data_IF_744308360228
#
_entry.id   IF_744308360228
#
_cell.length_a   1.000
_cell.length_b   1.000
_cell.length_c   1.000
_cell.angle_alpha   90.00
_cell.angle_beta   90.00
_cell.angle_gamma   90.00
#
_symmetry.space_group_name_H-M   'P 1'
#
loop_
_entity.id
_entity.type
_entity.pdbx_description
1 polymer ?
#
# COMPACT_ATOMS: atom_id res chain seq x y z
N UNK A 1 14.60 26.53 -10.60
CA UNK A 1 13.35 26.39 -11.77
C UNK A 1 13.05 25.26 -11.98
N UNK A 2 11.66 24.93 -12.16
CA UNK A 2 10.87 23.76 -12.63
C UNK A 2 10.92 23.72 -14.07
N UNK A 3 11.36 22.73 -14.41
CA UNK A 3 11.53 22.52 -16.10
C UNK A 3 10.10 22.27 -16.68
N UNK A 4 9.77 23.26 -17.39
CA UNK A 4 8.37 23.24 -18.09
C UNK A 4 8.74 21.65 -18.98
N UNK A 5 8.13 20.93 -19.19
CA UNK A 5 7.57 19.79 -19.90
C UNK A 5 7.62 20.02 -21.70
N UNK A 6 9.06 19.21 -21.94
CA UNK A 6 8.62 19.81 -23.51
C UNK A 6 7.99 18.71 -24.19
N UNK A 7 7.34 18.77 -25.50
CA UNK A 7 7.04 17.68 -26.15
C UNK A 7 7.74 16.78 -26.56
N UNK A 8 9.44 16.87 -26.47
CA UNK A 8 10.02 15.80 -26.46
C UNK A 8 9.71 15.06 -25.38
N UNK A 9 9.47 15.47 -24.06
CA UNK A 9 9.87 14.84 -22.75
C UNK A 9 8.08 14.10 -22.61
N UNK A 10 7.82 14.72 -23.26
CA UNK A 10 6.30 13.98 -23.22
C UNK A 10 6.01 13.00 -24.41
N UNK A 11 6.53 12.83 -25.43
CA UNK A 11 6.73 11.65 -26.60
C UNK A 11 7.91 10.58 -25.90
N UNK A 12 8.55 10.83 -24.85
CA UNK A 12 9.65 9.64 -24.53
C UNK A 12 8.65 9.39 -22.75
N UNK A 13 8.11 10.21 -22.12
CA UNK A 13 6.87 9.43 -21.56
C UNK A 13 6.05 8.30 -22.52
N UNK A 14 5.64 9.05 -23.54
CA UNK A 14 4.10 8.29 -24.16
C UNK A 14 5.02 7.14 -24.36
N UNK A 15 5.81 7.03 -25.26
CA UNK A 15 6.25 5.66 -25.54
C UNK A 15 6.64 4.68 -24.23
N UNK A 16 7.45 5.22 -22.89
CA UNK A 16 7.23 4.58 -21.28
C UNK A 16 6.08 3.67 -20.88
N UNK A 17 4.94 5.09 -21.38
CA UNK A 17 4.00 4.50 -20.88
C UNK A 17 3.58 3.40 -21.62
N UNK A 18 3.11 3.36 -22.95
CA UNK A 18 2.67 2.59 -23.92
C UNK A 18 3.49 1.26 -24.29
N UNK A 19 4.50 1.61 -24.71
CA UNK A 19 5.47 0.25 -24.93
C UNK A 19 6.73 0.07 -23.50
N UNK A 20 6.86 0.48 -22.60
CA UNK A 20 7.65 -0.01 -21.42
C UNK A 20 7.89 -1.32 -21.10
N UNK A 21 6.93 -2.05 -20.64
CA UNK A 21 7.03 -2.88 -20.19
C UNK A 21 6.62 -4.62 -21.81
N UNK A 22 6.73 -4.13 -22.70
CA UNK A 22 6.55 -4.88 -24.08
C UNK A 22 7.36 -4.91 -24.62
N UNK A 23 8.20 -6.45 -25.42
CA UNK A 23 8.76 -6.26 -26.22
C UNK A 23 8.79 -5.39 -27.51
N UNK A 24 9.80 -4.94 -28.44
CA UNK A 24 10.51 -4.41 -29.36
C UNK A 24 9.48 -4.53 -30.64
N UNK A 25 9.04 -5.05 -30.74
CA UNK A 25 8.05 -6.04 -31.70
C UNK A 25 6.49 -6.24 -31.36
N UNK A 26 6.22 -6.47 -30.20
CA UNK A 26 4.92 -5.44 -29.87
C UNK A 26 4.45 -4.11 -30.08
N UNK A 27 5.66 -3.18 -29.74
CA UNK A 27 5.15 -1.70 -29.63
C UNK A 27 4.17 -1.37 -30.63
N UNK A 28 3.50 0.08 -30.13
CA UNK A 28 2.48 0.08 -30.65
C UNK A 28 2.66 1.56 -31.27
N UNK A 29 2.09 2.40 -32.04
CA UNK A 29 2.26 3.66 -32.55
C UNK A 29 1.44 4.17 -31.71
N UNK A 30 2.36 5.42 -30.75
CA UNK A 30 1.80 6.47 -29.47
C UNK A 30 1.98 7.64 -30.65
N UNK A 31 0.96 8.43 -30.31
CA UNK A 31 0.49 9.69 -30.43
C UNK A 31 0.39 10.71 -29.72
N UNK A 32 0.71 11.88 -29.55
CA UNK A 32 0.70 12.72 -28.54
C UNK A 32 0.29 14.06 -29.19
N UNK A 33 -0.29 15.25 -28.65
CA UNK A 33 -0.91 16.11 -28.72
C UNK A 33 -0.37 17.21 -27.50
N UNK A 34 -0.06 18.32 -27.66
CA UNK A 34 0.26 19.92 -27.16
C UNK A 34 -1.51 20.41 -27.30
N UNK A 35 -1.47 20.89 -26.07
CA UNK A 35 -2.60 22.00 -25.45
C UNK A 35 -1.85 23.26 -24.80
N UNK A 36 -3.17 23.86 -24.41
CA UNK A 36 -2.38 25.30 -23.63
C UNK A 36 -2.06 24.37 -22.39
N UNK A 37 -2.24 23.74 -21.67
CA UNK A 37 -2.07 22.82 -20.13
C UNK A 37 -1.09 22.00 -20.30
N UNK A 38 -0.85 21.51 -21.39
CA UNK A 38 0.16 20.57 -21.35
C UNK A 38 0.21 19.42 -22.95
N UNK A 39 -0.18 18.05 -22.71
CA UNK A 39 0.01 17.00 -23.75
C UNK A 39 -0.87 16.15 -23.32
N UNK A 40 -1.78 15.59 -24.14
CA UNK A 40 -2.47 14.09 -24.52
C UNK A 40 -1.86 13.49 -25.05
N UNK A 41 -1.85 12.21 -24.71
CA UNK A 41 -1.24 11.18 -25.14
C UNK A 41 -2.14 9.56 -25.23
N UNK A 42 -2.51 8.83 -26.48
CA UNK A 42 -2.92 7.67 -26.70
C UNK A 42 -2.28 7.05 -27.69
N UNK A 43 -2.13 4.98 -27.16
CA UNK A 43 -2.06 4.36 -28.15
C UNK A 43 -2.99 4.41 -29.29
N UNK A 44 -2.22 4.27 -30.37
CA UNK A 44 -3.27 3.27 -31.54
C UNK A 44 -2.82 1.27 -31.78
N UNK A 45 -3.61 0.97 -31.36
CA UNK A 45 -3.99 -0.35 -31.47
C UNK A 45 -3.64 -0.92 -32.93
N UNK A 46 -2.77 -1.61 -33.27
CA UNK A 46 -2.30 -2.24 -34.06
C UNK A 46 -3.90 -2.98 -34.47
N UNK A 47 -4.35 -3.02 -36.23
CA UNK A 47 -4.89 -4.22 -36.64
C UNK A 47 -5.29 -5.54 -36.42
N UNK A 48 -4.29 -5.73 -36.08
CA UNK A 48 -4.03 -7.50 -36.04
C UNK A 48 -3.40 -7.75 -34.51
N UNK A 49 -3.60 -6.69 -33.60
CA UNK A 49 -2.92 -6.89 -32.16
C UNK A 49 -3.67 -7.10 -31.55
N UNK A 50 -3.26 -7.60 -30.33
CA UNK A 50 -3.71 -7.18 -28.60
C UNK A 50 -4.45 -5.99 -28.62
N UNK A 51 -5.73 -5.82 -28.36
CA UNK A 51 -6.60 -4.70 -27.77
C UNK A 51 -5.94 -4.50 -26.48
N UNK A 52 -5.32 -3.24 -25.94
CA UNK A 52 -4.51 -3.19 -25.10
C UNK A 52 -5.32 -2.03 -23.87
N UNK A 53 -5.14 -1.39 -22.92
CA UNK A 53 -5.62 -1.18 -22.09
C UNK A 53 -5.43 0.69 -22.88
N UNK A 54 -4.10 0.78 -23.03
CA UNK A 54 -3.33 2.07 -23.65
C UNK A 54 -4.19 2.68 -25.17
N UNK A 55 -4.92 2.09 -25.45
CA UNK A 55 -5.85 1.95 -26.68
C UNK A 55 -7.45 2.75 -26.41
N UNK A 56 -7.28 2.64 -24.98
CA UNK A 56 -8.80 2.54 -24.01
C UNK A 56 -8.70 3.95 -23.28
N UNK A 57 -7.52 4.36 -22.72
CA UNK A 57 -7.60 5.39 -21.66
C UNK A 57 -6.28 6.44 -22.71
N UNK A 58 -6.36 7.33 -22.25
CA UNK A 58 -5.84 8.64 -22.26
C UNK A 58 -5.24 9.31 -21.34
N UNK A 59 -3.25 9.55 -21.53
CA UNK A 59 -2.89 10.15 -20.15
C UNK A 59 -3.12 11.39 -20.50
N UNK A 60 -2.98 12.56 -19.63
CA UNK A 60 -2.34 13.91 -19.89
C UNK A 60 -1.19 14.20 -18.99
N UNK A 61 -0.31 14.98 -19.40
CA UNK A 61 0.91 14.95 -18.84
C UNK A 61 0.68 16.92 -18.97
N UNK A 62 0.37 17.18 -17.86
CA UNK A 62 1.07 18.70 -17.32
C UNK A 62 2.26 19.38 -18.04
N UNK A 63 2.40 20.71 -18.27
CA UNK A 63 2.91 21.49 -18.91
C UNK A 63 4.38 21.45 -17.88
N UNK A 64 3.49 22.30 -16.59
CA UNK A 64 4.88 22.88 -15.58
C UNK A 64 4.72 21.72 -14.33
N UNK A 65 4.24 21.12 -14.38
CA UNK A 65 4.64 19.92 -13.47
C UNK A 65 4.82 18.85 -14.08
N UNK A 66 4.84 18.57 -14.74
CA UNK A 66 4.83 17.39 -15.74
C UNK A 66 4.08 16.10 -14.46
N UNK A 67 3.12 16.47 -13.62
CA UNK A 67 2.05 15.26 -13.59
C UNK A 67 1.63 14.42 -14.78
N UNK A 68 1.17 13.41 -14.20
CA UNK A 68 0.57 12.45 -15.38
C UNK A 68 -1.03 11.78 -14.91
N UNK A 69 -1.85 12.35 -15.74
CA UNK A 69 -2.81 12.05 -15.20
C UNK A 69 -3.94 11.13 -16.08
N UNK A 70 -4.55 10.22 -15.82
CA UNK A 70 -5.10 9.03 -16.81
C UNK A 70 -6.72 9.40 -16.73
N UNK A 71 -6.89 9.30 -17.85
CA UNK A 71 -8.50 9.73 -18.21
C UNK A 71 -9.02 8.42 -19.12
N UNK A 72 -10.73 8.49 -19.03
CA UNK A 72 -11.21 7.19 -19.86
C UNK A 72 -10.86 7.64 -21.38
N UNK A 73 -11.36 6.32 -21.89
CA UNK A 73 -11.56 6.65 -24.04
C UNK A 73 -11.93 7.82 -24.59
N UNK A 74 -12.49 8.99 -23.95
CA UNK A 74 -12.56 10.02 -24.64
C UNK A 74 -12.35 10.42 -25.90
N UNK A 75 -12.84 10.97 -27.03
CA UNK A 75 -12.38 12.01 -27.87
C UNK A 75 -11.35 12.90 -27.22
N UNK A 76 -9.98 12.80 -27.88
CA UNK A 76 -8.75 14.05 -27.21
C UNK A 76 -9.34 15.37 -26.95
N UNK A 77 -10.46 15.76 -28.05
CA UNK A 77 -10.85 17.20 -27.93
C UNK A 77 -11.37 17.42 -26.83
N UNK A 78 -12.62 16.43 -25.89
CA UNK A 78 -13.11 16.45 -24.75
C UNK A 78 -12.20 16.60 -23.56
N UNK A 79 -10.88 15.38 -23.49
CA UNK A 79 -9.95 15.39 -22.94
C UNK A 79 -9.80 16.61 -22.84
N UNK A 80 -9.09 17.28 -23.73
CA UNK A 80 -9.13 18.64 -23.81
C UNK A 80 -9.44 19.54 -22.71
N UNK A 81 -10.61 19.43 -22.99
CA UNK A 81 -11.90 20.39 -22.76
C UNK A 81 -12.36 20.15 -21.24
N UNK A 82 -12.49 19.23 -20.68
CA UNK A 82 -12.57 18.87 -19.47
C UNK A 82 -11.04 18.99 -18.52
N UNK A 83 -10.21 18.70 -19.22
CA UNK A 83 -9.03 19.09 -18.00
C UNK A 83 -7.98 20.47 -17.96
N UNK A 84 -8.84 21.59 -19.06
CA UNK A 84 -8.69 22.50 -18.83
C UNK A 84 -9.94 23.09 -17.75
N UNK A 85 -11.30 22.77 -17.98
CA UNK A 85 -12.60 22.89 -17.38
C UNK A 85 -11.80 22.75 -15.41
N UNK A 86 -11.41 21.80 -15.38
CA UNK A 86 -10.85 21.10 -13.90
C UNK A 86 -9.23 21.77 -13.13
N UNK A 87 -8.59 22.08 -14.82
CA UNK A 87 -7.06 22.37 -14.17
C UNK A 87 -6.86 23.82 -14.44
N UNK A 88 -7.55 24.38 -15.53
CA UNK A 88 -7.35 25.75 -16.28
C UNK A 88 -7.09 27.20 -14.45
N UNK A 89 -8.35 26.34 -14.34
CA UNK A 89 -8.21 27.83 -12.77
C UNK A 89 -7.30 27.39 -11.90
N UNK A 90 -6.78 26.33 -12.07
CA UNK A 90 -5.28 25.63 -10.73
C UNK A 90 -4.37 26.58 -11.39
N UNK A 91 -4.22 26.02 -12.58
CA UNK A 91 -2.92 26.67 -13.19
C UNK A 91 -2.21 28.22 -12.85
N UNK A 92 -2.56 28.88 -12.16
CA UNK A 92 -2.66 30.31 -11.52
C UNK A 92 -2.37 30.15 -10.41
N UNK A 93 -3.05 29.10 -9.75
CA UNK A 93 -3.35 28.97 -7.99
C UNK A 93 -2.00 27.96 -7.78
N UNK A 94 -1.36 28.48 -6.93
CA UNK A 94 -0.12 27.57 -6.21
C UNK A 94 -1.21 26.19 -5.50
N UNK A 95 -0.18 24.98 -5.89
CA UNK A 95 -1.02 24.05 -5.07
C UNK A 95 -1.43 24.19 -3.66
N UNK A 96 -2.41 23.88 -3.15
CA UNK A 96 -2.62 24.43 -1.74
C UNK A 96 -1.96 23.38 -0.64
N UNK A 97 -0.66 23.89 -0.19
CA UNK A 97 0.09 22.88 0.36
C UNK A 97 -0.22 21.90 1.25
N UNK A 98 -0.10 20.32 1.08
CA UNK A 98 -0.91 19.63 1.18
C UNK A 98 -0.28 19.91 2.82
N UNK A 99 -1.84 20.11 3.67
CA UNK A 99 -2.09 20.16 5.15
C UNK A 99 -1.44 19.61 6.00
N UNK A 100 0.01 19.95 6.33
CA UNK A 100 0.14 19.23 7.62
C UNK A 100 -0.67 18.15 8.36
N UNK A 101 -0.36 17.05 8.22
CA UNK A 101 -1.59 16.32 8.54
C UNK A 101 -1.75 16.63 10.02
N UNK A 102 -2.84 17.34 10.74
CA UNK A 102 -3.17 17.82 12.00
C UNK A 102 -3.24 16.80 12.99
N UNK A 103 -2.27 17.28 13.28
CA UNK A 103 -1.37 15.87 14.31
C UNK A 103 -2.69 15.59 15.59
N UNK A 104 -3.33 14.60 14.99
CA UNK A 104 -4.08 13.87 15.92
C UNK A 104 -3.98 14.38 17.40
N UNK A 105 -5.07 14.96 18.04
CA UNK A 105 -4.95 16.11 19.05
C UNK A 105 -4.77 15.15 20.25
N UNK A 106 -3.69 15.40 20.96
CA UNK A 106 -2.94 15.33 22.19
C UNK A 106 -3.67 14.76 23.15
N UNK A 107 -5.11 15.35 23.39
CA UNK A 107 -6.11 15.06 24.51
C UNK A 107 -6.42 13.68 24.44
N UNK A 108 -6.04 12.90 23.25
CA UNK A 108 -6.65 11.53 22.98
C UNK A 108 -5.76 10.52 24.29
N UNK A 109 -4.89 11.06 25.07
CA UNK A 109 -3.93 10.67 26.02
C UNK A 109 -4.43 10.52 27.10
N UNK A 110 -6.20 11.07 27.45
CA UNK A 110 -6.95 10.80 28.24
C UNK A 110 -7.99 9.48 28.76
N UNK A 111 -7.94 8.66 27.66
CA UNK A 111 -8.50 7.68 27.64
C UNK A 111 -7.93 6.07 28.17
N UNK A 112 -6.54 6.72 28.33
CA UNK A 112 -5.44 5.58 29.28
C UNK A 112 -5.78 5.40 30.88
N UNK A 113 -6.46 6.18 31.38
CA UNK A 113 -6.49 6.42 32.75
C UNK A 113 -7.67 6.30 33.49
N UNK A 114 -8.59 7.03 32.70
CA UNK A 114 -10.33 6.76 33.32
C UNK A 114 -10.82 6.14 32.18
N UNK A 115 -11.34 4.73 32.58
CA UNK A 115 -12.25 4.63 31.74
C UNK A 115 -13.96 4.90 31.95
N UNK A 116 -14.52 5.20 31.11
CA UNK A 116 -15.88 6.16 30.73
C UNK A 116 -17.29 5.22 30.95
N UNK A 117 -17.93 5.13 31.66
CA UNK A 117 -19.37 4.56 32.43
C UNK A 117 -20.02 4.07 31.83
N UNK A 118 -19.96 3.98 30.53
CA UNK A 118 -20.67 2.89 29.32
C UNK A 118 -20.29 1.73 29.98
N UNK A 119 -19.00 0.85 30.06
CA UNK A 119 -18.41 -0.03 30.18
C UNK A 119 -18.82 -0.69 31.04
N UNK A 120 -19.17 0.05 32.56
CA UNK A 120 -19.99 -0.47 33.77
C UNK A 120 -21.32 -0.81 33.39
N UNK A 121 -22.20 0.05 32.59
CA UNK A 121 -23.53 -0.08 32.84
C UNK A 121 -23.01 -1.62 31.65
N UNK A 122 -22.79 -1.56 30.70
CA UNK A 122 -22.36 -3.03 29.96
C UNK A 122 -21.95 -4.37 31.06
N UNK A 123 -21.28 -4.15 32.11
CA UNK A 123 -20.88 -5.49 33.34
C UNK A 123 -22.19 -5.50 33.89
N UNK A 124 -22.82 -4.47 34.47
CA UNK A 124 -23.62 -4.71 35.49
C UNK A 124 -25.17 -5.89 34.44
N UNK A 125 -25.15 -5.58 33.06
CA UNK A 125 -26.14 -6.14 32.36
C UNK A 125 -25.64 -7.39 31.80
N UNK A 126 -24.65 -8.06 32.06
CA UNK A 126 -23.45 -9.05 31.67
C UNK A 126 -23.15 -9.90 33.21
N UNK A 127 -24.03 -9.91 34.17
CA UNK A 127 -23.26 -10.66 35.46
C UNK A 127 -22.68 -11.30 35.43
N UNK A 128 -21.68 -11.38 35.48
CA UNK A 128 -20.35 -12.18 35.50
C UNK A 128 -19.66 -11.81 37.20
N UNK A 129 -19.90 -13.10 38.21
CA UNK A 129 -19.98 -13.21 39.01
C UNK A 129 -18.35 -12.89 39.12
N UNK A 130 -17.90 -12.08 40.34
CA UNK A 130 -16.54 -11.53 40.57
C UNK A 130 -15.42 -12.55 41.77
N UNK A 131 -15.06 -13.39 41.20
CA UNK A 131 -13.82 -14.27 41.91
C UNK A 131 -12.81 -14.23 42.74
N UNK A 132 -12.75 -12.15 42.82
CA UNK A 132 -11.77 -11.96 43.52
C UNK A 132 -11.79 -12.31 44.97
N UNK A 133 -12.51 -12.80 45.75
CA UNK A 133 -12.45 -13.04 47.08
C UNK A 133 -12.30 -14.40 47.47
N UNK A 134 -12.24 -15.57 46.09
CA UNK A 134 -11.40 -16.85 46.53
C UNK A 134 -10.02 -16.79 46.36
N UNK A 135 -9.51 -15.74 45.67
CA UNK A 135 -7.95 -15.37 45.47
C UNK A 135 -7.66 -15.02 46.89
N UNK A 136 -8.19 -14.04 47.48
CA UNK A 136 -7.68 -13.98 49.03
C UNK A 136 -7.54 -14.71 50.25
N UNK A 137 -8.57 -16.33 49.84
CA UNK A 137 -8.95 -17.52 50.50
C UNK A 137 -7.11 -17.82 50.56
N UNK A 138 -7.24 -18.30 49.53
CA UNK A 138 -5.95 -18.72 48.85
C UNK A 138 -4.54 -18.75 49.31
N UNK A 139 -4.91 -17.14 49.00
CA UNK A 139 -3.23 -16.39 49.66
C UNK A 139 -2.89 -16.33 51.17
N UNK A 140 -4.01 -16.99 52.08
CA UNK A 140 -3.65 -17.32 53.24
C UNK A 140 -3.06 -18.83 53.67
N UNK A 141 -3.82 -19.88 52.72
CA UNK A 141 -3.14 -21.25 52.84
C UNK A 141 -2.20 -21.31 52.62
N UNK A 142 -1.18 -20.17 51.39
CA UNK A 142 0.19 -20.44 50.66
C UNK A 142 1.03 -20.24 52.01
N UNK A 143 0.86 -19.83 53.60
CA UNK A 143 2.09 -19.55 54.21
C UNK A 143 2.55 -20.68 55.21
N UNK A 144 2.21 -21.61 54.96
CA UNK A 144 2.20 -23.28 55.73
C UNK A 144 2.95 -23.86 55.65
N UNK A 145 3.41 -23.88 54.06
CA UNK A 145 4.07 -25.04 53.20
C UNK A 145 5.86 -25.02 52.97
N UNK A 146 6.42 -24.46 53.95
CA UNK A 146 7.94 -23.79 53.41
C UNK A 146 8.83 -24.89 54.59
N UNK A 147 9.55 -25.95 53.65
CA UNK A 147 9.94 -26.86 54.43
C UNK A 147 11.10 -28.18 53.41
N UNK A 148 12.26 -27.68 53.57
CA UNK A 148 13.31 -28.68 53.66
C UNK A 148 13.85 -29.67 52.20
N UNK A 149 14.90 -29.00 51.98
CA UNK A 149 15.13 -30.16 50.60
C UNK A 149 15.95 -31.71 50.71
N UNK A 150 15.89 -32.26 49.55
CA UNK A 150 16.67 -33.44 49.22
C UNK A 150 16.05 -34.09 47.85
N UNK A 151 17.12 -35.18 47.22
CA UNK A 151 18.36 -35.54 46.38
C UNK A 151 18.20 -36.67 46.15
N UNK A 152 19.24 -36.98 45.12
CA UNK A 152 19.92 -37.92 43.99
C UNK A 152 19.27 -38.11 42.93
N UNK A 153 19.66 -38.46 41.66
CA UNK A 153 20.82 -39.09 41.21
C UNK A 153 21.05 -39.10 40.18
N UNK A 154 22.19 -39.40 39.12
CA UNK A 154 22.40 -39.19 37.82
C UNK A 154 22.47 -41.37 37.03
N UNK A 155 22.74 -41.84 36.34
CA UNK A 155 23.21 -41.03 34.72
C UNK A 155 22.66 -41.78 33.45
N UNK A 156 23.27 -40.72 32.30
CA UNK A 156 23.29 -41.00 30.88
C UNK A 156 23.18 -42.68 30.42
N UNK A 157 22.56 -42.12 28.94
CA UNK A 157 23.27 -42.77 27.77
C UNK A 157 22.50 -41.85 26.48
N UNK A 158 23.59 -41.68 25.63
CA UNK A 158 23.94 -42.33 24.51
C UNK A 158 22.51 -42.34 23.66
N UNK A 159 22.79 -42.34 21.82
CA UNK A 159 23.69 -41.46 21.47
C UNK A 159 23.40 -41.52 19.43
N UNK A 160 24.28 -41.38 18.68
CA UNK A 160 23.69 -40.47 17.50
C UNK A 160 23.99 -41.41 16.15
N UNK A 161 24.41 -41.00 15.13
CA UNK A 161 24.58 -41.18 13.21
C UNK A 161 23.65 -42.20 12.99
N UNK A 162 23.12 -42.68 11.56
CA UNK A 162 23.67 -41.64 10.25
C UNK A 162 22.65 -42.26 9.75
N UNK A 163 23.55 -41.73 8.16
CA UNK A 163 23.70 -42.42 6.52
C UNK A 163 22.27 -41.98 5.79
N UNK A 164 22.42 -41.67 4.25
CA UNK A 164 23.56 -41.26 3.51
C UNK A 164 23.14 -42.32 2.61
N UNK A 165 23.22 -41.42 0.85
CA UNK A 165 23.66 -41.75 -0.56
C UNK A 165 22.39 -42.48 -1.40
N UNK A 166 22.71 -42.90 -2.30
CA UNK A 166 23.57 -42.02 -3.47
C UNK A 166 22.95 -42.19 -4.92
N UNK A 167 23.53 -41.80 -5.75
CA UNK A 167 23.85 -41.42 -7.59
C UNK A 167 22.70 -42.44 -8.04
N UNK A 168 22.22 -42.68 -9.29
CA UNK A 168 22.72 -42.97 -10.57
C UNK A 168 22.25 -42.47 -11.67
N UNK A 169 22.16 -42.40 -13.29
CA UNK A 169 21.25 -42.93 -14.23
C UNK A 169 21.50 -41.94 -15.37
N UNK A 170 22.48 -42.35 -16.30
CA UNK A 170 22.24 -41.66 -17.93
C UNK A 170 22.72 -42.72 -18.66
N UNK A 171 22.06 -42.89 -19.97
CA UNK A 171 22.51 -43.26 -21.45
C UNK A 171 21.61 -42.88 -22.43
N UNK A 172 22.19 -42.88 -23.15
CA UNK A 172 21.76 -42.90 -25.23
C UNK A 172 21.46 -42.24 -25.90
#
# INVERSE_FOLDING_TARGET
MSAVVTFAQAQERADEWVNGDVPAYQHREVRVREFELGFVVWAEDRPEGPVSDGGRQRLVIARDSGEATLWPGLPVGEVIRRYEEEYGGSAGAPEPAPEPAQRVDLNQTSFLLTPPEWLQEAADKLGIPDHRAERREAADAARVDAGVPADSGVPARGGATAGGGASAGGGA
#
